data_IF_244640644758
#
_entry.id   IF_244640644758
#
_cell.length_a   1.000
_cell.length_b   1.000
_cell.length_c   1.000
_cell.angle_alpha   90.00
_cell.angle_beta   90.00
_cell.angle_gamma   90.00
#
_symmetry.space_group_name_H-M   'P 1'
#
loop_
_entity.id
_entity.type
_entity.pdbx_description
1 polymer ?
#
# COMPACT_ATOMS: atom_id res chain seq x y z
N UNK A 1 92.31 -11.99 -12.95
CA UNK A 1 91.29 -10.59 -13.20
C UNK A 1 90.87 -11.23 -14.22
N UNK A 2 90.62 -11.78 -14.78
CA UNK A 2 89.53 -12.09 -16.40
C UNK A 2 88.28 -13.23 -15.70
N UNK A 3 88.54 -13.77 -14.67
CA UNK A 3 87.81 -14.98 -14.47
C UNK A 3 86.71 -13.84 -13.55
N UNK A 4 87.02 -13.29 -12.82
CA UNK A 4 86.21 -12.42 -11.82
C UNK A 4 84.97 -11.49 -13.23
N UNK A 5 85.69 -10.99 -13.96
CA UNK A 5 84.99 -9.80 -14.75
C UNK A 5 83.91 -10.58 -15.69
N UNK A 6 83.90 -11.26 -16.19
CA UNK A 6 82.78 -12.51 -16.52
C UNK A 6 81.59 -12.86 -15.73
N UNK A 7 82.06 -13.48 -14.47
CA UNK A 7 81.29 -13.67 -13.35
C UNK A 7 80.18 -12.23 -13.06
N UNK A 8 80.87 -11.17 -12.74
CA UNK A 8 79.85 -9.96 -13.11
C UNK A 8 79.24 -9.50 -14.18
N UNK A 9 79.38 -10.02 -15.40
CA UNK A 9 78.78 -9.71 -16.49
C UNK A 9 77.59 -10.31 -16.42
N UNK A 10 77.61 -11.46 -16.23
CA UNK A 10 76.76 -13.13 -15.90
C UNK A 10 75.47 -12.59 -15.17
N UNK A 11 76.27 -12.17 -13.94
CA UNK A 11 75.17 -12.10 -12.70
C UNK A 11 74.24 -10.32 -13.17
N UNK A 12 75.39 -9.30 -13.84
CA UNK A 12 74.63 -8.34 -14.26
C UNK A 12 73.54 -8.24 -15.70
N UNK A 13 73.37 -9.51 -16.35
CA UNK A 13 72.50 -9.54 -17.06
C UNK A 13 71.61 -10.42 -16.32
N UNK A 14 71.82 -11.40 -15.37
CA UNK A 14 70.31 -12.18 -14.64
C UNK A 14 69.99 -10.81 -13.60
N UNK A 15 70.47 -9.81 -13.26
CA UNK A 15 69.85 -9.08 -12.64
C UNK A 15 68.77 -8.23 -13.51
N UNK A 16 69.65 -7.77 -14.90
CA UNK A 16 68.42 -6.93 -15.77
C UNK A 16 67.31 -7.69 -16.37
N UNK A 17 67.42 -9.26 -16.59
CA UNK A 17 66.37 -10.05 -16.53
C UNK A 17 65.50 -9.86 -15.42
N UNK A 18 65.69 -10.40 -14.11
CA UNK A 18 65.46 -10.22 -12.98
C UNK A 18 64.24 -9.00 -12.89
N UNK A 19 65.41 -7.86 -13.12
CA UNK A 19 64.60 -6.21 -13.01
C UNK A 19 63.14 -6.26 -13.79
N UNK A 20 63.13 -6.42 -15.41
CA UNK A 20 62.79 -6.81 -16.49
C UNK A 20 61.37 -7.50 -16.41
N UNK A 21 61.46 -8.88 -15.73
CA UNK A 21 60.22 -9.42 -15.19
C UNK A 21 59.62 -8.64 -13.75
N UNK A 22 60.09 -8.35 -13.03
CA UNK A 22 59.64 -7.59 -12.04
C UNK A 22 58.92 -6.61 -12.52
N UNK A 23 59.51 -5.64 -13.08
CA UNK A 23 58.50 -4.41 -13.79
C UNK A 23 57.53 -5.17 -15.04
N UNK A 24 57.65 -6.12 -15.38
CA UNK A 24 56.35 -6.81 -16.23
C UNK A 24 55.09 -7.03 -15.02
N UNK A 25 56.05 -7.96 -13.73
CA UNK A 25 54.70 -8.52 -13.06
C UNK A 25 54.08 -7.58 -11.91
N UNK A 26 54.99 -6.36 -12.08
CA UNK A 26 54.20 -4.98 -11.21
C UNK A 26 53.22 -4.28 -12.26
N UNK A 27 53.10 -4.15 -13.60
CA UNK A 27 52.97 -3.54 -14.31
C UNK A 27 51.08 -4.68 -14.83
N UNK A 28 51.68 -5.82 -14.57
CA UNK A 28 50.33 -6.81 -14.42
C UNK A 28 49.28 -5.88 -13.41
N UNK A 29 49.89 -6.79 -12.25
CA UNK A 29 49.27 -6.51 -10.68
C UNK A 29 48.54 -5.02 -10.71
N UNK A 30 49.47 -4.26 -11.23
CA UNK A 30 48.82 -2.76 -11.86
C UNK A 30 47.24 -2.57 -12.39
N UNK A 31 47.34 -3.35 -13.25
CA UNK A 31 46.27 -3.35 -14.46
C UNK A 31 45.32 -4.04 -13.63
N UNK A 32 45.21 -5.21 -13.07
CA UNK A 32 44.58 -6.16 -12.28
C UNK A 32 43.71 -5.14 -11.66
N UNK A 33 44.53 -4.13 -10.39
CA UNK A 33 44.35 -3.92 -9.56
C UNK A 33 42.93 -2.60 -9.96
N UNK A 34 43.37 -2.41 -11.29
CA UNK A 34 42.82 -1.48 -11.82
C UNK A 34 41.50 -1.72 -12.36
N UNK A 35 41.44 -3.03 -12.99
CA UNK A 35 40.27 -3.55 -13.12
C UNK A 35 39.49 -3.94 -12.01
N UNK A 36 39.80 -4.44 -10.91
CA UNK A 36 39.00 -4.68 -9.36
C UNK A 36 38.18 -3.56 -8.92
N UNK A 37 39.36 -2.43 -8.55
CA UNK A 37 38.69 -1.57 -8.48
C UNK A 37 37.55 -0.75 -9.37
N UNK A 38 37.67 -0.74 -10.77
CA UNK A 38 36.59 -0.41 -11.21
C UNK A 38 35.05 -0.93 -11.30
N UNK A 39 35.92 -2.14 -10.93
CA UNK A 39 34.10 -3.74 -10.65
C UNK A 39 33.44 -3.09 -9.56
N UNK A 40 34.38 -2.75 -8.32
CA UNK A 40 34.29 -2.27 -6.73
C UNK A 40 33.25 -1.28 -6.98
N UNK A 41 33.82 -0.25 -7.61
CA UNK A 41 33.02 1.33 -7.90
C UNK A 41 31.84 1.02 -8.32
N UNK A 42 31.79 0.53 -9.48
CA UNK A 42 30.38 -0.18 -10.59
C UNK A 42 29.60 -0.90 -9.32
N UNK A 43 30.26 -2.16 -8.59
CA UNK A 43 28.90 -2.48 -7.90
C UNK A 43 28.32 -1.74 -6.53
N UNK A 44 29.59 -0.75 -5.82
CA UNK A 44 28.88 -0.11 -4.83
C UNK A 44 27.92 0.99 -5.59
N UNK A 45 28.31 1.35 -6.33
CA UNK A 45 27.00 2.44 -7.26
C UNK A 45 25.78 1.96 -7.54
N UNK A 46 26.11 0.52 -7.89
CA UNK A 46 24.85 0.17 -8.24
C UNK A 46 23.74 -0.43 -7.20
N UNK A 47 24.30 -1.08 -6.19
CA UNK A 47 23.96 -1.33 -4.46
C UNK A 47 23.39 0.25 -4.30
N UNK A 48 24.06 1.55 -4.28
CA UNK A 48 23.13 3.29 -3.51
C UNK A 48 21.67 2.94 -4.98
N UNK A 49 21.91 2.77 -5.40
CA UNK A 49 21.29 3.04 -6.73
C UNK A 49 19.62 2.04 -6.22
N UNK A 50 19.95 0.64 -5.76
CA UNK A 50 19.12 -0.06 -5.56
C UNK A 50 18.57 0.09 -4.15
N UNK A 51 19.30 0.88 -3.42
CA UNK A 51 19.03 1.40 -1.96
C UNK A 51 17.78 2.39 -2.10
N UNK A 52 18.01 3.74 -3.35
CA UNK A 52 17.42 4.21 -3.02
C UNK A 52 15.94 4.06 -3.89
N UNK A 53 16.04 2.99 -4.56
CA UNK A 53 14.92 2.46 -5.33
C UNK A 53 14.35 1.94 -4.24
N UNK A 54 14.80 1.01 -3.43
CA UNK A 54 13.93 0.22 -1.95
C UNK A 54 13.48 1.30 -1.50
N UNK A 55 14.57 2.46 -0.88
CA UNK A 55 13.87 3.49 -0.18
C UNK A 55 12.43 4.32 -1.06
N UNK A 56 12.28 4.62 -1.86
CA UNK A 56 11.42 4.89 -2.97
C UNK A 56 10.07 4.30 -2.90
N UNK A 57 10.24 2.67 -3.10
CA UNK A 57 8.97 2.14 -2.86
C UNK A 57 8.58 1.82 -1.73
N UNK A 58 9.48 2.09 -0.67
CA UNK A 58 8.51 2.06 0.69
C UNK A 58 8.02 2.87 1.21
N UNK A 59 8.27 4.19 0.68
CA UNK A 59 7.48 5.45 0.36
C UNK A 59 6.37 5.35 -0.03
N UNK A 60 6.68 4.54 -0.83
CA UNK A 60 4.98 4.64 -1.93
C UNK A 60 3.94 3.78 -1.32
N UNK A 61 4.73 2.78 -0.48
CA UNK A 61 3.68 1.84 -0.20
C UNK A 61 3.16 2.17 1.41
N UNK A 62 4.38 2.90 2.32
CA UNK A 62 3.31 4.00 3.38
C UNK A 62 2.35 5.23 2.66
N UNK A 63 2.59 5.87 1.87
CA UNK A 63 1.49 6.43 0.80
C UNK A 63 0.15 5.81 0.53
N UNK A 64 -0.08 4.38 0.18
CA UNK A 64 -0.71 3.98 -0.20
C UNK A 64 -1.88 3.37 1.31
N UNK A 65 -0.67 3.03 2.11
CA UNK A 65 -1.24 2.01 3.05
C UNK A 65 -2.27 3.48 3.85
N UNK A 66 -1.67 5.00 4.00
CA UNK A 66 -2.65 5.91 5.19
C UNK A 66 -3.30 6.08 4.15
N UNK A 67 -3.49 5.50 3.08
CA UNK A 67 -4.45 5.81 2.11
C UNK A 67 -6.14 4.22 2.18
N UNK A 68 -5.72 3.55 2.92
CA UNK A 68 -6.36 2.35 2.74
C UNK A 68 -6.81 2.48 4.44
N UNK A 69 -5.58 3.04 5.20
CA UNK A 69 -6.25 3.18 6.64
C UNK A 69 -7.30 4.33 6.27
N UNK A 70 -7.57 5.27 6.00
CA UNK A 70 -8.36 6.19 5.71
C UNK A 70 -9.79 5.47 5.25
N UNK A 71 -9.59 5.16 4.08
CA UNK A 71 -10.93 4.22 3.43
C UNK A 71 -11.56 3.18 3.68
N UNK A 72 -10.84 2.04 5.09
CA UNK A 72 -11.13 1.62 5.82
C UNK A 72 -11.78 1.87 7.08
N UNK A 73 -11.44 3.04 7.05
CA UNK A 73 -12.19 3.76 8.51
C UNK A 73 -13.73 4.59 7.95
N UNK A 74 -13.40 5.16 6.63
CA UNK A 74 -14.38 5.38 5.85
C UNK A 74 -15.79 4.55 5.77
N UNK A 75 -15.23 3.18 5.18
CA UNK A 75 -16.18 1.79 5.29
C UNK A 75 -16.51 1.69 6.51
N UNK A 76 -16.00 1.68 7.50
CA UNK A 76 -16.89 1.17 9.17
C UNK A 76 -17.87 2.22 9.61
N UNK A 77 -17.13 3.45 9.20
CA UNK A 77 -18.58 4.35 9.40
C UNK A 77 -19.42 4.62 8.53
N UNK A 78 -19.56 4.26 7.30
CA UNK A 78 -20.73 4.01 6.17
C UNK A 78 -21.58 3.01 7.26
N UNK A 79 -20.85 1.68 6.95
CA UNK A 79 -22.06 0.80 7.78
C UNK A 79 -22.28 0.85 9.05
N UNK A 80 -21.79 1.68 9.66
CA UNK A 80 -22.47 1.70 11.59
C UNK A 80 -23.94 2.97 10.66
N UNK A 81 -23.75 3.90 9.74
CA UNK A 81 -24.56 4.73 9.55
C UNK A 81 -25.55 3.55 8.82
N UNK A 82 -25.35 2.86 8.04
CA UNK A 82 -26.14 1.88 7.70
C UNK A 82 -27.10 0.98 8.79
N UNK A 83 -26.67 0.61 9.22
CA UNK A 83 -26.76 -0.10 10.77
C UNK A 83 -27.69 0.84 11.17
N UNK A 84 -27.61 1.60 11.97
CA UNK A 84 -28.59 2.61 12.59
C UNK A 84 -29.56 2.96 11.83
N UNK A 85 -29.31 3.37 10.68
CA UNK A 85 -30.66 3.68 9.65
C UNK A 85 -31.35 2.48 9.70
N UNK A 86 -30.95 0.55 9.69
CA UNK A 86 -32.48 -0.19 10.14
C UNK A 86 -32.40 -0.49 11.15
N UNK A 87 -31.89 -0.12 12.16
CA UNK A 87 -32.68 0.24 13.46
C UNK A 87 -33.36 1.28 13.79
N UNK A 88 -33.58 2.21 13.41
CA UNK A 88 -34.90 3.29 13.09
C UNK A 88 -35.60 2.16 12.15
N UNK A 89 -35.65 1.90 10.78
CA UNK A 89 -36.42 1.45 9.91
C UNK A 89 -37.50 0.40 10.77
N UNK A 90 -36.78 -0.40 11.52
CA UNK A 90 -37.30 -1.66 12.44
C UNK A 90 -38.30 -0.67 13.28
N UNK A 91 -38.06 -0.07 14.12
CA UNK A 91 -38.93 0.49 15.00
C UNK A 91 -39.74 1.45 14.87
N UNK A 92 -39.63 2.18 13.11
CA UNK A 92 -40.69 2.79 12.68
C UNK A 92 -41.84 1.44 11.80
N UNK A 93 -41.39 0.78 11.70
CA UNK A 93 -42.58 -0.63 11.16
C UNK A 93 -43.13 -1.03 12.17
N UNK A 94 -42.33 -0.90 13.46
CA UNK A 94 -43.22 -1.63 15.07
C UNK A 94 -44.22 -0.21 14.88
N UNK A 95 -44.20 1.13 14.87
CA UNK A 95 -44.58 1.82 14.68
C UNK A 95 -46.10 1.92 14.01
N UNK A 96 -45.86 1.61 13.09
CA UNK A 96 -46.81 1.15 11.85
C UNK A 96 -47.75 0.44 12.42
N UNK A 97 -47.01 -0.92 12.49
CA UNK A 97 -48.26 -2.18 13.26
C UNK A 97 -49.22 -1.19 14.57
N UNK A 98 -48.47 -0.88 15.50
CA UNK A 98 -49.54 -0.48 16.53
C UNK A 98 -50.73 1.40 15.45
N UNK A 99 -49.75 1.72 15.01
CA UNK A 99 -50.92 2.59 14.32
C UNK A 99 -51.99 2.22 13.82
N UNK A 100 -51.55 1.16 13.13
CA UNK A 100 -52.51 0.06 12.22
C UNK A 100 -53.45 -0.60 13.44
N UNK A 101 -53.08 -1.32 14.32
CA UNK A 101 -54.33 -1.38 15.83
C UNK A 101 -55.03 -0.08 16.23
N UNK A 102 -54.29 0.92 16.27
CA UNK A 102 -55.11 1.61 17.08
C UNK A 102 -56.50 2.49 16.24
N UNK A 103 -56.38 2.23 14.59
CA UNK A 103 -57.52 2.38 13.20
C UNK A 103 -58.12 2.07 13.56
N UNK A 104 -57.89 0.26 13.56
CA UNK A 104 -58.86 -1.04 13.90
C UNK A 104 -59.41 -1.00 15.26
N UNK A 105 -59.42 -0.81 16.40
CA UNK A 105 -59.87 -0.46 17.68
C UNK A 105 -60.46 0.94 18.03
N UNK A 106 -60.51 1.81 16.94
CA UNK A 106 -60.43 2.99 17.39
C UNK A 106 -62.31 3.81 17.75
N UNK A 107 -62.44 4.16 19.07
CA UNK A 107 -63.87 4.20 19.51
C UNK A 107 -64.69 5.24 18.77
N UNK A 108 -63.78 6.27 18.51
CA UNK A 108 -64.52 7.13 17.92
C UNK A 108 -63.78 7.68 16.63
N UNK A 109 -64.18 8.37 15.91
CA UNK A 109 -63.93 8.92 14.68
C UNK A 109 -62.49 9.88 14.37
N UNK A 110 -62.19 10.94 15.46
CA UNK A 110 -60.84 11.75 15.83
C UNK A 110 -59.98 11.17 16.57
N UNK A 111 -60.05 9.78 17.36
CA UNK A 111 -59.36 8.59 17.51
C UNK A 111 -58.65 8.31 16.54
N UNK A 112 -59.27 7.64 15.63
CA UNK A 112 -59.06 6.79 14.07
C UNK A 112 -58.64 7.56 13.14
N UNK A 113 -58.85 9.07 13.15
CA UNK A 113 -58.26 9.95 12.19
C UNK A 113 -56.82 10.27 12.52
N UNK A 114 -56.80 10.83 13.66
CA UNK A 114 -55.45 11.14 14.47
C UNK A 114 -54.35 9.85 13.81
N UNK A 115 -54.78 8.37 14.42
CA UNK A 115 -53.55 7.22 14.18
C UNK A 115 -53.76 7.03 12.56
N UNK A 116 -54.48 7.45 11.94
CA UNK A 116 -54.20 7.88 9.99
C UNK A 116 -53.40 8.64 9.68
N UNK A 117 -53.38 9.93 10.47
CA UNK A 117 -52.64 10.95 10.08
C UNK A 117 -51.21 10.62 10.18
N UNK A 118 -50.75 9.86 11.78
CA UNK A 118 -49.77 9.17 12.44
C UNK A 118 -48.67 8.03 11.81
N UNK A 119 -49.96 7.32 10.80
CA UNK A 119 -49.77 6.20 9.63
C UNK A 119 -49.10 7.06 8.64
N UNK A 120 -49.60 7.39 8.14
CA UNK A 120 -49.24 8.52 6.97
C UNK A 120 -47.80 9.03 6.82
N UNK A 121 -47.77 9.84 7.81
CA UNK A 121 -46.19 10.19 8.72
C UNK A 121 -45.18 9.26 8.89
N UNK A 122 -45.70 7.97 9.29
CA UNK A 122 -44.49 7.06 9.87
C UNK A 122 -44.70 6.37 8.26
N UNK A 123 -45.24 6.06 7.14
CA UNK A 123 -44.78 5.34 6.08
C UNK A 123 -44.03 6.42 5.49
N UNK A 124 -44.08 7.80 5.11
CA UNK A 124 -43.66 8.69 4.32
C UNK A 124 -42.03 8.87 5.03
N UNK A 125 -41.86 8.64 6.31
CA UNK A 125 -40.38 8.23 6.95
C UNK A 125 -39.60 7.03 6.74
N UNK A 126 -40.37 5.41 6.40
CA UNK A 126 -40.26 4.79 6.06
C UNK A 126 -39.55 4.83 4.83
N UNK A 127 -40.10 5.30 3.92
CA UNK A 127 -39.29 5.47 2.51
C UNK A 127 -38.37 6.53 2.63
N UNK A 128 -38.36 7.66 3.47
CA UNK A 128 -36.72 7.84 3.73
C UNK A 128 -35.94 7.34 3.80
N UNK A 129 -36.15 6.77 4.95
CA UNK A 129 -35.27 5.64 5.68
C UNK A 129 -34.74 4.37 4.59
N UNK A 130 -35.35 3.69 3.90
CA UNK A 130 -35.21 2.82 2.64
C UNK A 130 -34.48 3.37 1.80
N UNK A 131 -34.77 4.80 1.20
CA UNK A 131 -33.78 5.57 0.35
C UNK A 131 -32.55 5.59 0.69
N UNK A 132 -32.18 6.33 2.12
CA UNK A 132 -31.28 6.68 3.15
C UNK A 132 -30.43 5.53 2.75
N UNK A 133 -31.28 4.22 3.10
CA UNK A 133 -30.16 2.85 3.44
C UNK A 133 -29.28 2.85 1.97
N UNK A 134 -30.42 2.88 1.17
CA UNK A 134 -29.71 2.40 -0.60
C UNK A 134 -29.16 3.13 -1.17
N UNK A 135 -29.26 4.54 -0.67
CA UNK A 135 -27.75 5.34 -1.01
C UNK A 135 -26.44 5.26 -0.29
N UNK A 136 -26.47 4.77 1.26
CA UNK A 136 -25.45 4.91 2.09
C UNK A 136 -24.65 3.43 1.77
N UNK A 137 -25.52 2.38 1.29
CA UNK A 137 -25.08 0.51 0.68
C UNK A 137 -24.50 1.26 -0.89
N UNK A 138 -24.46 1.76 -1.37
CA UNK A 138 -23.90 2.29 -2.66
C UNK A 138 -22.64 3.26 -2.51
N UNK A 139 -22.77 3.63 -1.54
CA UNK A 139 -21.48 4.69 -1.05
C UNK A 139 -20.50 3.41 -0.46
N UNK A 140 -21.01 2.11 0.40
CA UNK A 140 -20.39 1.44 0.82
C UNK A 140 -19.76 0.70 -0.39
N UNK A 141 -20.33 0.25 -0.81
CA UNK A 141 -20.01 -0.84 -2.46
C UNK A 141 -18.91 0.02 -3.14
N UNK A 142 -19.23 1.00 -3.12
CA UNK A 142 -18.18 2.09 -4.00
C UNK A 142 -16.15 2.58 -3.21
N UNK A 143 -17.14 3.04 -1.90
CA UNK A 143 -15.68 2.17 -0.79
C UNK A 143 -15.14 1.08 -0.90
N UNK A 144 -15.54 0.14 -0.85
CA UNK A 144 -14.96 -1.50 -0.97
C UNK A 144 -14.40 -1.51 -1.95
N UNK A 145 -14.79 -0.96 -3.34
CA UNK A 145 -14.02 -0.86 -4.48
C UNK A 145 -12.74 -0.52 -4.52
N UNK A 146 -12.61 0.80 -3.92
CA UNK A 146 -11.68 1.60 -3.61
C UNK A 146 -10.96 0.81 -2.62
N UNK A 147 -10.95 0.30 -1.85
CA UNK A 147 -10.23 -0.15 -0.64
C UNK A 147 -9.96 -1.71 -1.44
N UNK A 148 -10.55 -2.50 -2.09
CA UNK A 148 -9.68 -3.50 -3.19
C UNK A 148 -8.39 -2.69 -4.34
N UNK A 149 -9.01 -1.63 -4.75
CA UNK A 149 -7.95 -0.76 -5.61
C UNK A 149 -6.38 -0.50 -4.78
N UNK A 150 -6.72 0.36 -3.83
CA UNK A 150 -5.69 0.57 -3.21
C UNK A 150 -4.77 -0.42 -2.89
N UNK A 151 -5.55 -1.86 -2.16
CA UNK A 151 -4.60 -3.33 -1.87
C UNK A 151 -4.13 -4.01 -2.93
N UNK A 152 -4.85 -3.62 -4.26
CA UNK A 152 -4.11 -4.13 -5.43
C UNK A 152 -2.64 -3.49 -5.49
N UNK A 153 -2.81 -2.50 -5.49
CA UNK A 153 -1.59 -1.31 -5.66
C UNK A 153 -0.71 -1.32 -4.50
N UNK A 154 -0.79 -2.21 -3.52
CA UNK A 154 -0.16 -1.95 -2.60
C UNK A 154 0.22 -3.24 -2.53
N UNK A 155 -0.11 -4.49 -3.04
CA UNK A 155 0.09 -5.61 -3.13
C UNK A 155 1.56 -5.04 -3.99
N UNK A 156 1.24 -4.93 -4.82
CA UNK A 156 1.88 -4.38 -6.51
C UNK A 156 3.51 -3.72 -5.81
N UNK A 157 3.43 -3.14 -5.48
CA UNK A 157 4.52 -2.01 -4.75
C UNK A 157 5.08 -3.44 -4.03
N UNK A 158 5.12 -4.00 -2.98
CA UNK A 158 5.42 -4.54 -2.40
C UNK A 158 6.08 -5.48 -3.03
N UNK A 159 5.80 -6.35 -4.28
CA UNK A 159 6.21 -7.36 -4.76
C UNK A 159 7.89 -6.94 -5.40
N UNK A 160 7.77 -5.34 -5.36
CA UNK A 160 9.14 -4.83 -6.39
C UNK A 160 10.11 -4.65 -5.23
N UNK A 161 9.87 -4.71 -3.83
CA UNK A 161 10.53 -4.53 -2.81
C UNK A 161 11.69 -6.07 -2.13
N UNK A 162 10.79 -7.23 -2.60
CA UNK A 162 11.20 -7.88 -2.58
C UNK A 162 12.10 -8.79 -3.50
#
# INVERSE_FOLDING_TARGET
MIVSLASIEKLVVQLRKKKQEASKLRQKAEQEFKQVRSAEKRSSSGLTTIDKKIESEREDVSDVSTVLTQKNSQLESIERLVEAAQEKLTREKEAIEQAQQEIEFAENPEEKENAEARLRSLNDHVQELEDEIKNRQKTAKKISGEVSNYSDVKSKIDSKIQ
#
